data_IF_120850001788
#
_entry.id   IF_120850001788
#
_cell.length_a   1.000
_cell.length_b   1.000
_cell.length_c   1.000
_cell.angle_alpha   90.00
_cell.angle_beta   90.00
_cell.angle_gamma   90.00
#
_symmetry.space_group_name_H-M   'P 1'
#
loop_
_entity.id
_entity.type
_entity.pdbx_description
1 polymer ?
#
# COMPACT_ATOMS: atom_id res chain seq x y z
N UNK A 1 -51.30 30.52 -6.49
CA UNK A 1 -51.06 30.04 -4.96
C UNK A 1 -51.37 28.41 -4.85
N UNK A 2 -50.17 27.53 -4.85
CA UNK A 2 -49.17 27.44 -4.98
C UNK A 2 -48.50 26.03 -5.89
N UNK A 3 -47.99 26.05 -6.70
CA UNK A 3 -47.30 24.86 -7.33
C UNK A 3 -45.60 24.56 -6.30
N UNK A 4 -45.83 23.56 -6.03
CA UNK A 4 -44.46 23.28 -5.42
C UNK A 4 -44.55 22.38 -4.43
N UNK A 5 -45.12 20.70 -5.04
CA UNK A 5 -44.97 19.42 -4.32
C UNK A 5 -44.57 18.48 -5.25
N UNK A 6 -43.30 18.60 -5.79
CA UNK A 6 -43.33 17.29 -6.79
C UNK A 6 -41.46 17.18 -7.33
N UNK A 7 -40.76 17.13 -6.67
CA UNK A 7 -39.47 16.70 -7.36
C UNK A 7 -38.46 16.15 -6.32
N UNK A 8 -38.40 14.71 -5.63
CA UNK A 8 -37.80 14.35 -4.68
C UNK A 8 -37.53 12.88 -5.03
N UNK A 9 -37.00 12.67 -6.57
CA UNK A 9 -36.17 11.38 -7.31
C UNK A 9 -34.96 11.21 -6.45
N UNK A 10 -34.62 9.94 -5.84
CA UNK A 10 -33.78 9.56 -5.19
C UNK A 10 -32.49 9.24 -6.11
N UNK A 11 -31.45 10.29 -5.93
CA UNK A 11 -30.85 9.89 -6.63
C UNK A 11 -29.92 8.53 -6.67
N UNK A 12 -30.63 7.78 -7.98
CA UNK A 12 -29.87 6.14 -8.12
C UNK A 12 -28.71 6.11 -7.84
N UNK A 13 -27.88 5.69 -6.92
CA UNK A 13 -26.34 5.41 -7.19
C UNK A 13 -25.80 4.47 -8.08
N UNK A 14 -25.36 4.70 -9.36
CA UNK A 14 -24.37 3.76 -10.58
C UNK A 14 -23.52 3.39 -9.40
N UNK A 15 -22.79 3.20 -8.78
CA UNK A 15 -21.45 2.51 -8.72
C UNK A 15 -21.84 1.41 -8.64
N UNK A 16 -20.70 0.53 -10.14
CA UNK A 16 -21.33 -0.69 -9.73
C UNK A 16 -20.62 -1.21 -7.83
N UNK A 17 -21.83 -2.24 -7.63
CA UNK A 17 -21.60 -3.28 -6.65
C UNK A 17 -20.19 -3.71 -5.99
N UNK A 18 -19.74 -4.10 -7.25
CA UNK A 18 -17.88 -4.14 -6.74
C UNK A 18 -17.14 -3.53 -6.13
N UNK A 19 -17.17 -2.25 -6.71
CA UNK A 19 -16.82 -1.06 -5.33
C UNK A 19 -17.34 -0.59 -4.51
N UNK A 20 -18.11 -0.76 -4.04
CA UNK A 20 -18.58 -0.34 -2.56
C UNK A 20 -17.76 -0.93 -1.16
N UNK A 21 -17.57 -0.27 -0.30
CA UNK A 21 -16.30 -0.65 0.80
C UNK A 21 -17.34 -1.19 2.07
N UNK A 22 -16.54 -2.70 1.99
CA UNK A 22 -16.92 -3.35 2.94
C UNK A 22 -17.07 -2.63 4.32
N UNK A 23 -17.87 -2.27 5.12
CA UNK A 23 -17.98 -1.31 6.34
C UNK A 23 -17.43 -2.09 7.53
N UNK A 24 -16.08 -2.07 7.70
CA UNK A 24 -15.50 -2.81 8.95
C UNK A 24 -15.23 -2.00 9.80
N UNK A 25 -15.78 -2.30 10.91
CA UNK A 25 -15.46 -1.12 12.07
C UNK A 25 -14.42 -0.65 12.72
N UNK A 26 -12.95 -1.69 11.90
CA UNK A 26 -12.00 -0.63 12.28
C UNK A 26 -11.50 0.27 11.61
N UNK A 27 -12.36 0.60 10.52
CA UNK A 27 -11.94 1.88 9.92
C UNK A 27 -12.39 3.37 9.88
N UNK A 28 -12.90 2.92 11.30
CA UNK A 28 -13.51 4.18 11.74
C UNK A 28 -12.93 4.98 12.69
N UNK A 29 -11.56 4.43 12.86
CA UNK A 29 -10.51 4.57 13.98
C UNK A 29 -9.37 5.67 13.31
N UNK A 30 -8.55 4.94 11.83
CA UNK A 30 -7.93 5.34 11.31
C UNK A 30 -7.97 6.61 10.41
N UNK A 31 -7.44 7.77 11.04
CA UNK A 31 -7.52 8.99 10.49
C UNK A 31 -8.17 10.14 11.24
N UNK A 32 -7.70 10.05 12.70
CA UNK A 32 -7.78 10.58 13.39
C UNK A 32 -6.38 10.87 13.92
N UNK A 33 -5.56 12.15 14.15
CA UNK A 33 -4.32 12.58 14.87
C UNK A 33 -4.44 11.34 16.23
N UNK A 34 -3.54 10.95 16.00
CA UNK A 34 -2.83 10.04 17.53
C UNK A 34 -3.52 10.99 18.81
N UNK A 35 -3.96 9.72 19.83
CA UNK A 35 -4.63 10.54 20.89
C UNK A 35 -3.19 10.96 22.00
N UNK A 36 -2.68 12.30 22.33
CA UNK A 36 -2.21 12.34 23.53
C UNK A 36 -1.72 11.57 24.56
N UNK A 37 -2.60 10.63 24.72
CA UNK A 37 -2.67 9.57 25.86
C UNK A 37 -2.49 8.12 25.19
N UNK A 38 -2.15 7.75 24.29
CA UNK A 38 -1.86 6.55 23.84
C UNK A 38 -0.68 5.79 24.40
N UNK A 39 -0.90 4.40 25.14
CA UNK A 39 0.02 3.98 25.79
C UNK A 39 0.08 2.34 25.08
N UNK A 40 -0.38 2.19 23.90
CA UNK A 40 -0.22 0.90 23.53
C UNK A 40 -0.54 0.98 22.10
N UNK A 41 0.38 0.56 20.91
CA UNK A 41 -0.67 0.05 19.57
C UNK A 41 -2.18 0.11 19.27
N UNK A 42 -2.84 0.15 18.24
CA UNK A 42 -3.92 -0.05 18.35
C UNK A 42 -3.66 -1.67 17.22
N UNK A 43 -4.61 -2.35 18.01
CA UNK A 43 -4.57 -3.54 17.36
C UNK A 43 -5.68 -4.04 16.24
N UNK A 44 -5.32 -4.71 15.11
CA UNK A 44 -5.48 -5.09 13.82
C UNK A 44 -5.74 -6.76 13.92
N UNK A 45 -6.85 -7.14 13.42
CA UNK A 45 -7.20 -8.36 13.11
C UNK A 45 -6.19 -8.69 11.47
N UNK A 46 -5.30 -9.94 12.08
CA UNK A 46 -4.49 -10.60 10.72
C UNK A 46 -5.54 -11.67 10.38
N UNK A 47 -5.94 -11.52 9.25
CA UNK A 47 -6.62 -12.26 8.58
C UNK A 47 -5.59 -13.63 8.00
N UNK A 48 -5.89 -14.79 7.82
CA UNK A 48 -5.26 -15.73 7.32
C UNK A 48 -4.56 -15.68 5.75
N UNK A 49 -5.23 -15.32 5.11
CA UNK A 49 -4.57 -14.63 3.69
C UNK A 49 -2.96 -14.58 3.89
N UNK A 50 -2.67 -13.24 4.62
CA UNK A 50 -1.12 -12.78 4.55
C UNK A 50 -0.09 -14.00 4.86
N UNK A 51 -0.32 -14.90 5.46
CA UNK A 51 0.27 -16.45 5.79
C UNK A 51 0.97 -17.03 4.62
N UNK A 52 0.13 -16.53 3.84
CA UNK A 52 0.22 -17.29 2.50
C UNK A 52 0.65 -16.92 1.40
N UNK A 53 0.78 -15.20 1.17
CA UNK A 53 1.58 -14.57 0.63
C UNK A 53 3.00 -14.63 0.10
N UNK A 54 3.33 -14.31 -0.74
CA UNK A 54 5.12 -14.42 -0.95
C UNK A 54 5.96 -14.06 0.43
N UNK A 55 5.21 -12.92 0.49
CA UNK A 55 5.90 -12.54 1.69
C UNK A 55 6.08 -13.01 3.02
N UNK A 56 4.55 -13.61 3.41
CA UNK A 56 4.59 -14.41 4.77
C UNK A 56 5.17 -15.68 4.34
N UNK A 57 5.25 -16.31 3.47
CA UNK A 57 5.83 -17.60 3.23
C UNK A 57 7.76 -17.13 3.23
N UNK A 58 8.44 -16.27 3.10
CA UNK A 58 9.24 -15.71 3.03
C UNK A 58 9.67 -15.44 4.88
N UNK A 59 8.76 -15.03 5.36
CA UNK A 59 8.77 -14.76 6.68
C UNK A 59 8.87 -16.32 7.60
N UNK A 60 8.41 -16.80 7.64
CA UNK A 60 7.91 -18.36 7.67
C UNK A 60 9.04 -18.98 7.41
N UNK A 61 10.11 -19.05 6.21
CA UNK A 61 11.24 -19.28 5.94
C UNK A 61 12.47 -19.11 6.83
N UNK A 62 12.30 -17.68 7.08
CA UNK A 62 13.97 -17.04 7.89
C UNK A 62 13.52 -16.92 9.64
N UNK A 63 12.20 -17.20 9.90
CA UNK A 63 11.55 -16.70 10.95
C UNK A 63 12.99 -17.41 12.21
N UNK A 64 13.39 -18.25 12.11
CA UNK A 64 14.23 -18.89 13.21
C UNK A 64 15.36 -18.30 13.54
N UNK A 65 16.18 -17.93 12.17
CA UNK A 65 17.26 -17.26 12.25
C UNK A 65 16.94 -15.58 12.73
N UNK A 66 15.74 -14.97 12.40
CA UNK A 66 15.34 -13.51 13.22
C UNK A 66 15.54 -13.85 14.69
N UNK A 67 15.07 -15.10 15.11
CA UNK A 67 14.58 -14.77 16.54
C UNK A 67 16.32 -15.31 17.54
N UNK A 68 16.63 -15.84 16.69
CA UNK A 68 18.46 -16.37 17.22
C UNK A 68 19.18 -14.97 17.40
N UNK A 69 18.64 -14.62 16.08
CA UNK A 69 19.59 -12.98 16.22
C UNK A 69 19.03 -11.92 17.45
N UNK A 70 17.61 -11.58 17.69
CA UNK A 70 16.26 -11.21 18.78
C UNK A 70 17.32 -11.54 20.13
N UNK A 71 17.27 -13.09 20.50
CA UNK A 71 17.29 -13.72 21.56
C UNK A 71 18.99 -13.59 22.05
N UNK A 72 20.00 -13.36 21.03
CA UNK A 72 21.36 -13.36 21.61
C UNK A 72 21.62 -11.82 22.01
N UNK A 73 20.59 -11.25 21.21
CA UNK A 73 20.89 -9.34 21.44
C UNK A 73 19.73 -8.87 22.42
N UNK A 74 19.06 -9.89 23.59
CA UNK A 74 18.23 -9.15 24.10
C UNK A 74 17.23 -7.73 23.57
N UNK A 75 16.44 -8.46 22.23
CA UNK A 75 15.94 -7.74 21.75
C UNK A 75 14.55 -8.10 21.61
N UNK A 76 13.63 -7.10 21.03
CA UNK A 76 12.18 -7.82 20.39
C UNK A 76 12.46 -7.46 19.26
N UNK A 77 12.03 -8.35 18.32
CA UNK A 77 12.21 -8.52 16.49
C UNK A 77 10.85 -8.44 16.00
N UNK A 78 10.50 -7.50 14.89
CA UNK A 78 8.70 -7.44 14.57
C UNK A 78 9.61 -7.04 12.77
N UNK A 79 8.30 -7.62 12.25
CA UNK A 79 8.14 -7.35 10.34
C UNK A 79 6.83 -7.13 10.00
N UNK A 80 6.31 -5.68 9.93
CA UNK A 80 5.35 -5.29 9.48
C UNK A 80 4.70 -5.42 7.92
N UNK A 81 3.81 -5.31 7.89
CA UNK A 81 3.18 -4.93 6.02
C UNK A 81 3.39 -3.60 5.83
N UNK A 82 3.45 -3.03 4.52
CA UNK A 82 2.78 -1.44 4.04
C UNK A 82 2.60 -0.75 4.54
N UNK A 83 1.69 -1.06 5.92
CA UNK A 83 0.45 0.36 6.23
C UNK A 83 1.45 0.22 7.98
N UNK A 84 2.29 -0.37 7.86
CA UNK A 84 3.14 -0.59 9.55
C UNK A 84 2.43 -1.34 10.43
N UNK A 85 1.30 -2.17 10.15
CA UNK A 85 0.55 -3.38 11.09
C UNK A 85 1.50 -4.58 10.97
N UNK A 86 1.96 -4.96 12.38
CA UNK A 86 3.22 -6.31 12.38
C UNK A 86 2.51 -7.12 12.44
N UNK A 87 3.30 -7.92 10.99
CA UNK A 87 2.67 -9.41 10.76
C UNK A 87 3.28 -10.38 11.68
N UNK A 88 4.54 -10.18 11.73
CA UNK A 88 5.03 -11.32 12.76
C UNK A 88 6.08 -10.73 13.44
N UNK A 89 5.88 -11.27 14.88
CA UNK A 89 6.79 -10.95 15.84
C UNK A 89 7.73 -11.77 16.92
N UNK A 90 8.63 -11.51 17.45
CA UNK A 90 9.69 -12.41 19.00
C UNK A 90 9.86 -11.30 19.42
N UNK A 91 10.32 -11.63 20.81
CA UNK A 91 10.88 -11.07 21.73
C UNK A 91 11.47 -11.88 22.50
N UNK A 92 12.56 -11.39 23.24
CA UNK A 92 13.62 -11.86 24.00
C UNK A 92 12.87 -12.12 25.37
N UNK A 93 13.50 -12.82 26.37
CA UNK A 93 12.83 -12.82 27.97
C UNK A 93 12.68 -11.33 28.41
N UNK A 94 14.02 -10.89 28.23
CA UNK A 94 14.35 -8.86 28.78
C UNK A 94 13.16 -8.19 28.11
N UNK A 95 12.54 -8.09 27.40
CA UNK A 95 11.97 -7.49 26.10
C UNK A 95 9.99 -8.25 26.04
N UNK A 96 10.36 -9.17 26.66
CA UNK A 96 8.92 -10.09 26.42
C UNK A 96 7.94 -9.13 27.12
N UNK A 97 7.99 -8.63 28.28
CA UNK A 97 6.76 -8.00 29.29
C UNK A 97 6.17 -6.80 28.74
N UNK A 98 7.50 -5.93 27.93
CA UNK A 98 7.58 -4.58 27.56
C UNK A 98 6.48 -4.47 26.45
N UNK A 99 7.11 -5.21 25.14
CA UNK A 99 6.47 -5.96 23.82
C UNK A 99 4.73 -6.35 23.88
N UNK A 100 4.88 -6.78 25.03
CA UNK A 100 3.15 -7.00 25.05
C UNK A 100 2.17 -5.99 25.54
N UNK A 101 2.59 -4.96 26.75
CA UNK A 101 2.46 -4.06 27.06
C UNK A 101 1.91 -2.93 26.56
N UNK A 102 3.02 -2.99 25.19
CA UNK A 102 2.78 -1.80 24.61
C UNK A 102 1.85 -2.17 23.00
N UNK A 103 1.59 -3.14 22.87
CA UNK A 103 1.24 -4.02 21.59
C UNK A 103 2.12 -3.80 20.52
N UNK A 104 3.61 -4.40 20.91
CA UNK A 104 4.76 -4.72 19.91
C UNK A 104 4.12 -6.58 20.11
N UNK A 105 2.89 -6.67 19.30
CA UNK A 105 2.64 -8.07 18.89
C UNK A 105 1.82 -8.04 17.84
N UNK A 106 1.76 -9.11 17.00
CA UNK A 106 1.10 -9.18 15.68
C UNK A 106 -0.23 -8.92 15.93
N UNK A 107 -0.50 -7.67 14.59
CA UNK A 107 -1.45 -7.13 14.69
C UNK A 107 -1.42 -5.73 14.90
N UNK A 108 -0.38 -5.29 15.86
CA UNK A 108 0.01 -4.07 16.39
C UNK A 108 0.22 -2.70 14.97
N UNK A 109 -0.30 -1.67 15.13
CA UNK A 109 0.11 -0.81 14.18
C UNK A 109 0.59 0.39 14.72
N UNK A 110 1.84 0.38 14.09
CA UNK A 110 3.03 0.85 14.44
C UNK A 110 3.39 2.55 13.08
N UNK A 111 2.21 2.70 12.19
CA UNK A 111 2.36 4.15 11.72
C UNK A 111 2.39 4.96 12.37
N UNK A 112 3.18 6.31 11.55
CA UNK A 112 3.30 7.69 12.30
C UNK A 112 1.75 7.72 12.45
N UNK A 113 0.76 7.70 11.86
CA UNK A 113 -0.69 7.96 11.90
C UNK A 113 -1.47 7.16 13.35
N UNK A 114 -0.90 5.84 13.64
CA UNK A 114 -1.37 5.54 14.64
C UNK A 114 -0.60 5.81 16.20
N UNK A 115 0.30 5.96 16.23
CA UNK A 115 1.56 5.75 17.70
C UNK A 115 1.91 7.00 17.31
N UNK A 116 2.20 7.66 16.38
CA UNK A 116 3.30 9.01 16.35
C UNK A 116 4.64 8.41 16.05
N UNK A 117 5.79 9.81 15.87
CA UNK A 117 6.57 9.49 15.92
C UNK A 117 7.39 8.02 16.38
N UNK A 118 7.74 7.06 15.33
CA UNK A 118 8.70 5.85 16.12
C UNK A 118 9.27 5.38 14.97
N UNK A 119 10.49 4.28 15.10
CA UNK A 119 11.27 3.87 14.26
C UNK A 119 10.88 3.13 12.85
N UNK A 120 9.50 2.69 13.06
CA UNK A 120 8.64 1.58 11.79
C UNK A 120 8.16 3.15 10.94
N UNK A 121 7.36 3.68 11.73
CA UNK A 121 6.27 4.96 10.86
C UNK A 121 7.82 5.88 9.96
N UNK A 122 9.09 6.15 10.74
CA UNK A 122 9.99 6.72 9.92
C UNK A 122 10.43 6.51 8.90
N UNK A 123 10.80 5.32 9.33
CA UNK A 123 11.63 4.15 7.93
C UNK A 123 9.99 4.26 6.98
N UNK A 124 8.93 3.84 7.12
CA UNK A 124 7.70 3.78 6.40
C UNK A 124 7.54 5.38 6.14
N UNK A 125 7.73 6.48 5.98
CA UNK A 125 7.78 7.96 5.63
C UNK A 125 8.90 8.00 4.90
N UNK A 126 10.18 7.60 5.12
CA UNK A 126 11.54 7.70 4.48
C UNK A 126 11.83 7.03 3.52
N UNK A 127 11.42 5.76 3.18
CA UNK A 127 11.90 4.44 2.76
C UNK A 127 13.05 4.45 3.25
N UNK A 128 13.88 4.70 4.13
CA UNK A 128 14.88 4.67 4.75
C UNK A 128 15.48 3.94 6.21
N UNK A 129 16.63 3.54 6.36
CA UNK A 129 16.85 2.79 7.49
C UNK A 129 16.69 3.98 8.66
N UNK A 130 16.67 3.54 9.96
CA UNK A 130 16.12 4.94 10.70
C UNK A 130 16.65 3.75 12.38
N UNK A 131 16.79 5.19 12.75
CA UNK A 131 16.75 4.80 14.71
C UNK A 131 16.01 5.83 15.27
N UNK A 132 15.40 5.59 16.25
CA UNK A 132 14.67 6.58 17.03
C UNK A 132 14.93 6.31 18.40
N UNK A 133 15.58 7.08 19.16
CA UNK A 133 15.86 6.80 20.56
C UNK A 133 15.38 7.45 21.53
N UNK A 134 14.67 6.91 22.76
CA UNK A 134 14.24 6.92 23.78
C UNK A 134 12.85 8.01 23.05
N UNK A 135 13.31 9.55 24.34
CA UNK A 135 12.23 10.35 24.26
C UNK A 135 11.88 11.17 22.68
N UNK A 136 12.94 10.68 21.58
CA UNK A 136 12.32 11.01 20.01
C UNK A 136 11.38 9.96 20.04
N UNK A 137 10.70 8.84 20.65
CA UNK A 137 9.77 7.81 20.29
C UNK A 137 8.11 8.94 21.43
N UNK A 138 7.38 9.67 20.26
CA UNK A 138 6.06 10.63 20.59
C UNK A 138 5.47 9.23 21.75
N UNK A 139 5.13 8.27 21.35
CA UNK A 139 4.34 7.59 22.48
C UNK A 139 5.30 7.12 24.13
N UNK A 140 4.63 7.51 25.29
CA UNK A 140 5.36 7.52 26.14
C UNK A 140 5.94 6.31 26.88
N UNK A 141 4.92 5.30 26.17
CA UNK A 141 5.17 4.02 26.82
C UNK A 141 6.43 3.04 26.38
N UNK A 142 7.34 3.78 25.14
CA UNK A 142 8.11 3.34 24.50
C UNK A 142 9.39 4.08 24.75
N UNK A 143 9.51 5.04 25.35
CA UNK A 143 10.55 6.26 25.59
C UNK A 143 12.11 5.76 26.22
N UNK A 144 11.56 4.05 27.30
CA UNK A 144 12.56 3.63 27.55
C UNK A 144 13.15 2.61 26.92
N UNK A 145 13.25 2.69 25.25
CA UNK A 145 13.45 1.73 24.33
C UNK A 145 14.40 2.68 23.24
N UNK A 146 14.58 1.56 22.52
CA UNK A 146 15.66 2.30 21.12
C UNK A 146 15.15 1.17 20.01
N UNK A 147 15.11 1.89 18.84
CA UNK A 147 14.13 1.29 17.86
C UNK A 147 14.98 0.92 17.11
N UNK A 148 15.03 0.54 16.02
CA UNK A 148 15.94 0.49 14.42
C UNK A 148 14.62 0.04 13.64
N UNK A 149 14.64 0.56 12.78
CA UNK A 149 13.86 0.10 11.00
C UNK A 149 14.81 0.63 10.22
N UNK A 150 14.27 -0.70 9.08
CA UNK A 150 14.97 -0.53 7.73
C UNK A 150 13.77 -1.02 6.70
N UNK A 151 13.66 -0.83 5.63
CA UNK A 151 12.65 -0.80 4.69
C UNK A 151 13.19 -2.07 4.45
N UNK A 152 12.29 -3.32 3.56
CA UNK A 152 11.98 -4.58 3.06
C UNK A 152 11.61 -4.02 1.40
N UNK A 153 12.46 -3.82 0.92
CA UNK A 153 11.99 -3.49 -0.46
C UNK A 153 12.73 -4.33 -1.66
N UNK A 154 12.27 -5.04 -2.70
CA UNK A 154 12.86 -5.49 -3.54
C UNK A 154 13.58 -5.12 -4.32
N UNK A 155 15.05 -5.66 -4.51
CA UNK A 155 15.65 -4.70 -5.50
C UNK A 155 15.44 -4.33 -7.12
N UNK A 156 14.68 -5.94 -7.40
CA UNK A 156 14.63 -6.41 -8.82
C UNK A 156 13.35 -5.38 -9.32
N UNK A 157 12.61 -5.18 -8.61
CA UNK A 157 11.40 -5.11 -8.71
C UNK A 157 10.66 -3.59 -8.52
N UNK A 158 11.64 -2.93 -7.52
CA UNK A 158 11.19 -2.39 -6.43
C UNK A 158 9.83 -2.20 -5.38
N UNK A 159 10.04 -3.24 -5.36
CA UNK A 159 8.35 -3.51 -4.81
C UNK A 159 8.31 -3.32 -3.23
N UNK A 160 7.94 -2.48 -2.44
CA UNK A 160 7.94 -2.66 -1.01
C UNK A 160 7.17 -3.48 -0.71
N UNK A 161 7.74 -4.07 0.80
CA UNK A 161 6.96 -5.33 1.52
C UNK A 161 6.28 -5.34 2.86
N UNK A 162 6.97 -4.24 3.72
CA UNK A 162 7.22 -3.67 4.95
C UNK A 162 8.01 -3.33 5.33
N UNK A 163 8.35 -3.27 6.86
CA UNK A 163 9.36 -2.65 7.90
C UNK A 163 9.54 -4.04 8.55
N UNK A 164 11.12 -3.94 8.85
CA UNK A 164 12.38 -4.88 9.52
C UNK A 164 12.28 -4.00 11.13
N UNK A 165 12.13 -4.45 12.06
CA UNK A 165 12.18 -3.97 13.26
C UNK A 165 13.23 -4.77 14.30
N UNK A 166 13.92 -3.59 14.86
CA UNK A 166 14.50 -4.23 16.08
C UNK A 166 14.50 -2.99 17.70
N UNK A 167 14.00 -3.62 18.22
CA UNK A 167 14.20 -2.70 19.72
C UNK A 167 14.70 -3.09 20.94
N UNK A 168 15.05 -2.42 21.93
CA UNK A 168 15.42 -3.10 23.04
C UNK A 168 15.17 -1.50 23.91
N UNK A 169 15.82 -1.74 25.18
CA UNK A 169 16.03 -0.75 26.05
C UNK A 169 16.95 -0.13 25.85
N UNK A 170 16.70 1.55 26.35
CA UNK A 170 17.77 2.76 25.20
C UNK A 170 19.35 2.10 25.93
N UNK A 171 19.54 2.10 27.10
CA UNK A 171 20.56 1.85 27.96
C UNK A 171 21.77 0.35 27.32
N UNK A 172 20.53 -0.25 26.89
CA UNK A 172 21.77 -1.23 25.34
C UNK A 172 22.00 -0.50 23.86
N UNK A 173 21.27 0.59 23.85
CA UNK A 173 21.67 1.39 22.51
C UNK A 173 23.21 0.85 21.74
N UNK A 174 23.09 0.31 21.01
CA UNK A 174 24.57 -0.20 20.00
C UNK A 174 24.37 0.75 18.54
N UNK A 175 25.73 1.29 18.33
CA UNK A 175 25.92 2.44 16.97
C UNK A 175 26.04 1.08 16.07
N UNK A 176 26.01 -0.19 16.13
CA UNK A 176 25.48 -0.62 14.87
C UNK A 176 24.14 -1.56 15.14
N UNK A 177 23.46 -0.94 15.83
CA UNK A 177 21.66 -1.22 15.22
C UNK A 177 20.90 -1.16 14.16
N UNK A 178 21.22 -0.07 13.67
CA UNK A 178 20.81 0.01 12.25
C UNK A 178 21.83 -0.92 11.19
N UNK A 179 22.86 -1.24 11.01
CA UNK A 179 23.34 -1.87 10.58
C UNK A 179 22.93 -3.34 10.70
N UNK A 180 22.31 -3.73 12.10
CA UNK A 180 21.46 -5.38 12.74
C UNK A 180 20.24 -5.17 11.86
N UNK A 181 18.86 -4.26 12.11
CA UNK A 181 17.96 -4.78 11.30
C UNK A 181 17.99 -4.32 9.89
N UNK A 182 19.05 -3.54 9.41
CA UNK A 182 19.21 -3.43 8.08
C UNK A 182 19.61 -5.70 7.01
N UNK A 183 20.41 -5.96 8.08
CA UNK A 183 21.28 -7.35 8.27
C UNK A 183 19.83 -8.33 8.27
N UNK A 184 19.52 -7.84 8.78
CA UNK A 184 17.82 -8.74 9.60
C UNK A 184 16.55 -8.62 7.79
N UNK A 185 16.82 -7.36 7.48
CA UNK A 185 16.10 -7.35 6.37
C UNK A 185 16.41 -7.83 5.25
N UNK A 186 17.75 -8.14 5.09
CA UNK A 186 18.32 -8.22 4.04
C UNK A 186 17.86 -9.98 3.96
N UNK A 187 17.97 -10.70 5.26
CA UNK A 187 17.47 -12.21 5.23
C UNK A 187 16.30 -12.12 4.52
N UNK A 188 15.16 -11.35 4.73
CA UNK A 188 14.06 -11.61 4.74
C UNK A 188 13.91 -11.43 3.09
N UNK A 189 14.75 -9.93 2.30
CA UNK A 189 14.76 -10.33 1.07
C UNK A 189 15.40 -11.55 0.09
N UNK A 190 16.40 -11.59 0.83
CA UNK A 190 17.20 -13.43 0.23
C UNK A 190 15.74 -14.25 -0.05
N UNK A 191 15.15 -14.58 1.51
CA UNK A 191 13.77 -15.71 1.50
C UNK A 191 13.07 -15.20 0.27
N UNK A 192 12.65 -13.61 0.00
CA UNK A 192 11.43 -13.47 -0.95
C UNK A 192 12.23 -13.89 -2.55
N UNK A 193 13.23 -13.95 -2.43
CA UNK A 193 13.88 -14.21 -3.85
C UNK A 193 13.82 -15.31 -4.30
N UNK A 194 13.77 -16.35 -3.09
CA UNK A 194 14.17 -17.91 -3.46
C UNK A 194 12.29 -18.66 -3.52
N UNK A 195 11.16 -17.59 -2.97
CA UNK A 195 9.74 -17.97 -3.18
C UNK A 195 9.15 -17.43 -4.32
N UNK A 196 9.88 -16.38 -5.14
CA UNK A 196 9.12 -15.79 -6.15
C UNK A 196 8.72 -16.52 -7.60
N UNK A 197 8.08 -17.45 -6.94
CA UNK A 197 7.92 -17.90 -8.44
C UNK A 197 6.23 -18.17 -8.44
N UNK A 198 6.00 -17.83 -9.74
CA UNK A 198 4.50 -17.63 -10.14
C UNK A 198 4.14 -16.39 -9.50
N UNK A 199 4.62 -15.49 -10.01
CA UNK A 199 4.09 -13.80 -9.42
C UNK A 199 3.91 -12.79 -10.70
N UNK A 200 2.96 -12.40 -10.65
CA UNK A 200 2.63 -11.44 -11.72
C UNK A 200 2.80 -10.29 -10.77
N UNK A 201 3.37 -9.20 -11.19
CA UNK A 201 3.39 -7.55 -10.90
C UNK A 201 3.26 -6.94 -11.51
N UNK A 202 2.18 -5.80 -11.52
CA UNK A 202 1.53 -4.73 -12.17
C UNK A 202 2.08 -3.49 -11.49
N UNK A 203 2.70 -2.32 -12.12
CA UNK A 203 2.51 -1.19 -11.77
C UNK A 203 1.95 0.08 -12.32
N UNK A 204 0.28 -0.01 -12.41
CA UNK A 204 -0.42 0.62 -13.26
C UNK A 204 -0.31 2.37 -12.81
N UNK A 205 -0.10 2.85 -11.85
CA UNK A 205 -0.25 4.44 -11.24
C UNK A 205 1.21 5.26 -12.37
N UNK A 206 0.85 5.81 -12.86
CA UNK A 206 1.82 6.15 -13.87
C UNK A 206 2.13 5.95 -14.88
N UNK A 207 3.28 5.61 -14.91
CA UNK A 207 3.71 4.61 -16.23
C UNK A 207 3.69 2.97 -16.03
N UNK A 208 2.69 2.34 -17.06
CA UNK A 208 2.75 1.18 -16.63
C UNK A 208 3.75 0.76 -16.60
N UNK A 209 3.71 -0.51 -15.69
CA UNK A 209 5.10 -1.63 -15.59
C UNK A 209 4.70 -2.85 -15.14
N UNK A 210 4.48 -4.01 -16.26
CA UNK A 210 4.47 -5.18 -15.93
C UNK A 210 5.69 -6.45 -15.87
N UNK A 211 5.92 -6.86 -14.82
CA UNK A 211 6.78 -8.42 -14.86
C UNK A 211 6.34 -9.52 -14.45
N UNK A 212 6.63 -10.90 -15.13
CA UNK A 212 6.58 -11.79 -14.18
C UNK A 212 7.48 -12.90 -13.96
N UNK A 213 7.63 -13.23 -12.30
CA UNK A 213 8.64 -14.07 -11.91
C UNK A 213 10.24 -13.10 -12.22
N UNK A 214 10.25 -11.98 -12.12
CA UNK A 214 11.09 -11.16 -12.01
C UNK A 214 11.33 -10.61 -13.61
N UNK A 215 11.38 -10.88 -14.60
CA UNK A 215 11.33 -10.52 -15.91
C UNK A 215 9.84 -9.88 -16.45
N UNK A 216 10.75 -8.40 -16.71
CA UNK A 216 9.65 -7.19 -17.49
C UNK A 216 9.03 -8.17 -18.56
N UNK A 217 7.53 -7.60 -19.00
CA UNK A 217 7.22 -7.72 -20.27
C UNK A 217 7.34 -7.09 -20.99
N UNK A 218 7.33 -6.84 -22.01
CA UNK A 218 7.24 -5.81 -23.51
C UNK A 218 5.51 -6.23 -23.72
N UNK A 219 4.73 -5.57 -23.23
CA UNK A 219 3.11 -5.48 -23.46
C UNK A 219 2.69 -4.31 -24.16
N UNK A 220 1.62 -4.55 -25.19
CA UNK A 220 0.77 -3.46 -25.32
C UNK A 220 -0.13 -3.15 -24.39
N UNK A 221 -0.43 -1.46 -24.76
CA UNK A 221 -1.62 -0.87 -23.76
C UNK A 221 -3.02 -1.98 -23.74
N UNK A 222 -3.07 -2.50 -24.83
CA UNK A 222 -4.08 -3.00 -24.70
C UNK A 222 -4.54 -4.41 -24.09
N UNK A 223 -3.03 -4.95 -23.47
CA UNK A 223 -3.07 -6.38 -22.87
C UNK A 223 -2.63 -5.94 -21.68
N UNK A 224 -2.23 -4.88 -21.25
CA UNK A 224 -2.42 -4.57 -19.71
C UNK A 224 -3.50 -4.05 -19.07
N UNK A 225 -4.42 -3.88 -20.22
CA UNK A 225 -5.52 -3.27 -19.48
C UNK A 225 -6.24 -4.71 -19.38
N UNK A 226 -6.39 -5.74 -20.25
CA UNK A 226 -6.38 -7.35 -19.79
C UNK A 226 -5.77 -7.94 -18.79
N UNK A 227 -4.20 -7.13 -18.62
CA UNK A 227 -4.12 -8.30 -16.93
C UNK A 227 -4.94 -7.18 -15.97
N UNK A 228 -4.94 -5.98 -16.06
CA UNK A 228 -5.66 -5.36 -15.01
C UNK A 228 -6.90 -5.71 -14.77
N UNK A 229 -7.99 -5.47 -15.72
CA UNK A 229 -9.58 -6.10 -15.49
C UNK A 229 -9.45 -7.52 -14.76
N UNK A 230 -8.44 -8.70 -15.17
CA UNK A 230 -8.58 -9.71 -14.94
C UNK A 230 -7.99 -9.97 -13.07
N UNK A 231 -6.98 -9.25 -13.04
CA UNK A 231 -6.87 -8.47 -11.63
C UNK A 231 -7.70 -7.63 -10.86
N UNK A 232 -8.92 -7.61 -11.64
CA UNK A 232 -9.91 -6.26 -10.89
C UNK A 232 -11.37 -7.51 -10.82
N UNK A 233 -10.65 -9.02 -11.14
CA UNK A 233 -11.75 -10.00 -11.35
C UNK A 233 -11.51 -11.27 -10.98
N UNK A 234 -10.62 -11.35 -9.67
CA UNK A 234 -10.48 -12.63 -9.32
C UNK A 234 -10.78 -13.95 -9.55
N UNK A 235 -12.99 -13.76 -9.06
CA UNK A 235 -13.55 -14.97 -9.46
C UNK A 235 -13.54 -15.38 -10.58
N UNK A 236 -12.98 -14.36 -11.87
CA UNK A 236 -12.85 -14.49 -13.68
C UNK A 236 -13.67 -13.93 -14.07
N UNK A 237 -13.74 -13.56 -15.61
CA UNK A 237 -14.76 -13.17 -16.03
C UNK A 237 -14.84 -13.98 -17.29
N UNK A 238 -15.84 -13.60 -18.06
CA UNK A 238 -16.33 -14.84 -19.06
C UNK A 238 -15.95 -14.00 -20.27
N UNK A 239 -15.85 -14.28 -22.03
CA UNK A 239 -15.55 -13.59 -23.19
C UNK A 239 -16.28 -12.37 -23.59
N UNK A 240 -17.30 -12.38 -23.14
CA UNK A 240 -18.43 -11.46 -23.90
C UNK A 240 -18.47 -9.99 -22.56
N UNK A 241 -18.56 -10.25 -21.01
CA UNK A 241 -18.21 -9.45 -20.09
C UNK A 241 -16.43 -8.81 -20.25
N UNK A 242 -16.02 -9.62 -20.77
CA UNK A 242 -14.22 -8.92 -20.76
C UNK A 242 -14.18 -7.84 -21.92
N UNK A 243 -14.94 -8.52 -23.20
CA UNK A 243 -15.04 -7.73 -24.31
C UNK A 243 -15.96 -6.32 -23.94
N UNK A 244 -16.98 -6.68 -23.08
CA UNK A 244 -17.34 -5.55 -23.11
C UNK A 244 -16.77 -4.46 -22.01
N UNK A 245 -16.25 -5.07 -20.92
CA UNK A 245 -15.31 -4.31 -19.69
C UNK A 245 -14.28 -3.40 -20.61
N UNK A 246 -13.62 -3.63 -21.74
CA UNK A 246 -12.33 -3.57 -22.44
C UNK A 246 -12.85 -2.52 -23.86
N UNK A 247 -13.81 -2.43 -24.42
CA UNK A 247 -14.22 -1.86 -25.48
C UNK A 247 -15.74 -1.40 -25.56
N UNK A 248 -16.17 -1.51 -24.70
CA UNK A 248 -17.58 -1.19 -24.49
C UNK A 248 -18.48 -0.80 -25.60
N UNK A 249 -19.55 -0.34 -26.29
CA UNK A 249 -20.30 -0.44 -27.56
C UNK A 249 -19.20 -0.39 -28.90
N UNK A 250 -17.65 0.20 -28.66
CA UNK A 250 -16.95 -0.18 -29.63
C UNK A 250 -17.10 -1.42 -30.87
N UNK A 251 -17.27 -1.56 -32.15
CA UNK A 251 -17.18 -2.35 -32.94
C UNK A 251 -16.01 -3.04 -33.29
N UNK A 252 -15.60 -3.31 -31.99
CA UNK A 252 -14.24 -4.50 -31.97
C UNK A 252 -14.33 -5.96 -32.17
N UNK A 253 -14.32 -6.81 -32.93
CA UNK A 253 -14.44 -8.16 -32.96
C UNK A 253 -13.96 -9.06 -31.87
N UNK A 254 -14.60 -10.20 -31.40
CA UNK A 254 -14.20 -11.22 -30.16
C UNK A 254 -13.43 -11.45 -30.05
N UNK A 255 -12.72 -12.21 -31.75
CA UNK A 255 -11.55 -12.97 -32.53
C UNK A 255 -10.74 -12.05 -32.00
N UNK A 256 -10.50 -10.56 -32.38
CA UNK A 256 -9.45 -9.69 -31.64
C UNK A 256 -9.09 -9.70 -30.28
N UNK A 257 -10.15 -9.57 -29.48
CA UNK A 257 -10.36 -9.72 -27.94
C UNK A 257 -9.04 -11.43 -28.05
N UNK A 258 -9.59 -12.58 -28.30
CA UNK A 258 -8.87 -14.01 -28.21
C UNK A 258 -7.46 -14.04 -28.72
N UNK A 259 -7.32 -12.61 -29.68
CA UNK A 259 -5.76 -12.92 -30.25
C UNK A 259 -4.84 -12.22 -29.55
N UNK A 260 -5.37 -11.24 -28.91
CA UNK A 260 -4.80 -10.42 -27.66
C UNK A 260 -4.32 -11.79 -26.14
N UNK A 261 -5.13 -12.26 -26.17
CA UNK A 261 -5.50 -13.76 -24.48
C UNK A 261 -4.47 -14.57 -25.03
N UNK A 262 -4.28 -14.74 -26.64
CA UNK A 262 -3.26 -15.97 -26.66
C UNK A 262 -2.00 -15.41 -26.85
N UNK A 263 -1.69 -14.04 -27.22
CA UNK A 263 -0.28 -13.72 -27.27
C UNK A 263 0.12 -13.32 -26.03
N UNK A 264 -0.17 -12.99 -24.80
CA UNK A 264 -0.33 -12.84 -23.65
C UNK A 264 -0.36 -14.39 -22.74
N UNK A 265 -0.53 -15.29 -22.99
CA UNK A 265 -0.39 -16.89 -22.41
C UNK A 265 0.89 -17.03 -23.38
N UNK A 266 1.69 -16.98 -24.37
CA UNK A 266 2.60 -17.06 -25.12
C UNK A 266 3.52 -16.51 -24.02
N UNK A 267 3.42 -15.38 -23.69
CA UNK A 267 4.48 -14.17 -22.45
C UNK A 267 4.28 -14.95 -21.27
N UNK A 268 3.01 -15.53 -21.10
CA UNK A 268 2.91 -15.83 -19.27
C UNK A 268 2.43 -17.35 -19.23
N UNK A 269 3.09 -18.17 -19.48
CA UNK A 269 2.14 -19.84 -19.97
C UNK A 269 1.88 -20.10 -18.40
N UNK A 270 0.54 -20.91 -18.34
CA UNK A 270 -0.18 -21.19 -17.48
C UNK A 270 -0.68 -20.12 -16.11
N UNK A 271 -0.40 -19.10 -16.36
CA UNK A 271 -1.50 -18.06 -15.89
C UNK A 271 -2.34 -17.51 -16.33
N UNK A 272 -2.76 -17.87 -16.76
CA UNK A 272 -4.21 -17.39 -17.58
C UNK A 272 -5.01 -18.20 -18.26
N UNK A 273 -6.05 -18.91 -17.26
CA UNK A 273 -7.21 -19.59 -17.30
C UNK A 273 -8.05 -19.46 -18.19
N UNK A 274 -8.80 -20.42 -19.03
CA UNK A 274 -10.16 -20.33 -19.72
C UNK A 274 -11.47 -20.62 -19.11
N UNK A 275 -12.77 -20.35 -18.99
CA UNK A 275 -13.56 -20.51 -18.52
C UNK A 275 -13.82 -20.39 -17.16
N UNK A 276 -14.03 -19.33 -16.29
CA UNK A 276 -14.01 -18.17 -17.11
C UNK A 276 -12.67 -17.63 -16.98
N UNK A 277 -12.10 -16.44 -17.56
CA UNK A 277 -10.68 -16.39 -17.53
C UNK A 277 -10.60 -15.74 -16.23
N UNK A 278 -9.40 -15.99 -16.08
CA UNK A 278 -9.21 -15.49 -14.81
C UNK A 278 -7.41 -15.78 -14.38
N UNK A 279 -6.18 -15.69 -13.59
CA UNK A 279 -5.19 -14.96 -13.50
C UNK A 279 -4.85 -16.54 -12.31
N UNK A 280 -4.44 -17.45 -12.67
CA UNK A 280 -3.59 -18.17 -11.46
C UNK A 280 -2.58 -18.67 -11.13
N UNK A 281 -2.07 -17.00 -10.25
CA UNK A 281 -0.70 -16.58 -10.15
C UNK A 281 -1.12 -16.15 -8.28
N UNK A 282 0.49 -15.76 -7.80
CA UNK A 282 0.08 -15.14 -6.77
C UNK A 282 0.27 -13.62 -8.02
N UNK A 283 -0.58 -12.14 -7.62
CA UNK A 283 -0.50 -11.14 -8.27
C UNK A 283 -0.05 -9.63 -6.91
N UNK A 284 0.40 -8.97 -7.36
CA UNK A 284 0.86 -7.80 -6.78
C UNK A 284 0.70 -6.77 -7.41
N UNK A 285 0.09 -5.84 -6.89
CA UNK A 285 -0.15 -4.59 -7.38
C UNK A 285 -0.17 -3.56 -6.91
N UNK A 286 -0.04 -2.35 -7.56
CA UNK A 286 0.10 -0.96 -7.03
C UNK A 286 -1.40 -0.48 -6.40
N UNK A 287 -1.69 -0.78 -6.91
CA UNK A 287 -3.60 0.02 -7.19
C UNK A 287 -4.26 -1.01 -6.44
N UNK A 288 -4.52 -2.20 -6.29
CA UNK A 288 -5.12 -3.17 -5.49
C UNK A 288 -4.46 -2.63 -3.66
N UNK A 289 -3.32 -2.59 -3.44
CA UNK A 289 -2.49 -2.32 -2.41
C UNK A 289 -3.35 -0.95 -1.91
N UNK A 290 -2.95 0.10 -3.14
CA UNK A 290 -3.53 1.78 -2.82
C UNK A 290 -5.06 1.57 -2.31
N UNK A 291 -6.13 0.63 -2.78
CA UNK A 291 -7.11 0.93 -2.79
C UNK A 291 -7.46 0.35 -1.19
N UNK A 292 -6.66 -0.82 -0.86
CA UNK A 292 -6.99 -1.57 0.31
C UNK A 292 -6.50 -0.63 1.52
N UNK A 293 -5.27 0.11 1.07
CA UNK A 293 -5.15 1.06 2.15
C UNK A 293 -5.93 2.43 1.93
N UNK A 294 -6.29 3.47 1.00
CA UNK A 294 -7.38 3.66 0.92
C UNK A 294 -8.93 3.66 1.63
N UNK A 295 -9.33 2.40 1.95
CA UNK A 295 -10.44 1.51 2.60
C UNK A 295 -10.28 1.62 3.65
N UNK A 296 -8.94 1.11 4.38
CA UNK A 296 -8.34 1.44 5.58
C UNK A 296 -8.26 2.39 6.35
N UNK A 297 -8.04 3.59 5.72
CA UNK A 297 -7.79 5.07 6.17
C UNK A 297 -6.37 4.86 6.00
N UNK A 298 -5.22 4.13 5.61
CA UNK A 298 -3.76 4.29 5.42
C UNK A 298 -3.87 5.79 4.62
N UNK A 299 -3.75 6.59 5.12
CA UNK A 299 -3.15 7.81 4.27
C UNK A 299 -1.80 7.99 3.63
N UNK A 300 -1.02 7.78 4.47
CA UNK A 300 0.47 7.87 3.79
C UNK A 300 0.63 6.96 3.03
N UNK A 301 0.45 5.76 2.98
CA UNK A 301 0.64 4.16 2.35
C UNK A 301 0.08 4.66 0.73
N UNK A 302 -1.28 5.52 0.85
CA UNK A 302 -2.39 5.51 -0.27
C UNK A 302 -1.51 6.40 -1.14
N UNK A 303 -1.18 7.57 -0.44
CA UNK A 303 -0.05 8.71 -1.55
C UNK A 303 1.11 8.30 -1.70
N UNK A 304 1.69 7.46 -0.99
CA UNK A 304 2.63 6.48 -1.79
C UNK A 304 2.86 5.86 -2.48
N UNK A 305 1.79 5.23 -2.80
CA UNK A 305 1.57 4.26 -3.82
C UNK A 305 0.89 4.89 -5.45
N UNK A 306 0.40 6.20 -4.76
CA UNK A 306 0.10 6.68 -6.16
C UNK A 306 1.47 7.35 -6.82
N UNK A 307 1.33 7.11 -7.73
CA UNK A 307 2.48 7.65 -8.23
C UNK A 307 2.23 8.19 -9.59
N UNK A 308 0.77 8.48 -9.95
CA UNK A 308 0.40 8.93 -11.05
C UNK A 308 -1.05 8.59 -11.33
N UNK A 309 -1.89 8.97 -12.23
CA UNK A 309 -3.33 8.61 -12.92
C UNK A 309 -2.96 6.74 -13.22
N UNK A 310 -4.19 6.46 -12.66
CA UNK A 310 -4.48 4.88 -13.22
C UNK A 310 -4.34 4.72 -14.55
N UNK A 311 -3.78 4.15 -15.72
CA UNK A 311 -3.53 3.84 -16.92
C UNK A 311 -4.14 4.83 -17.39
N UNK A 312 -3.67 6.54 -17.22
CA UNK A 312 -4.30 7.55 -17.77
C UNK A 312 -4.57 7.67 -19.24
N UNK A 313 -3.96 6.80 -20.03
CA UNK A 313 -4.47 6.97 -21.25
C UNK A 313 -5.55 5.99 -22.00
N UNK A 314 -6.08 4.67 -21.00
CA UNK A 314 -6.99 3.68 -21.20
C UNK A 314 -8.13 4.30 -21.85
N UNK A 315 -8.92 3.90 -22.58
CA UNK A 315 -10.24 4.13 -22.83
C UNK A 315 -11.56 3.23 -22.52
N UNK A 316 -11.16 2.05 -21.66
CA UNK A 316 -11.43 0.49 -21.24
C UNK A 316 -12.74 1.63 -20.40
N UNK A 317 -14.12 1.24 -20.59
CA UNK A 317 -15.07 1.66 -19.57
C UNK A 317 -14.81 1.18 -18.63
N UNK A 318 -14.18 -0.11 -17.96
CA UNK A 318 -14.54 -0.71 -16.68
C UNK A 318 -13.15 -0.17 -15.77
N UNK A 319 -11.96 0.08 -16.80
CA UNK A 319 -10.78 0.83 -15.99
C UNK A 319 -11.23 2.87 -16.12
N UNK A 320 -11.75 2.84 -16.45
CA UNK A 320 -11.75 4.21 -16.37
C UNK A 320 -12.94 4.34 -15.66
N UNK A 321 -14.09 4.04 -15.49
CA UNK A 321 -15.12 3.77 -13.89
C UNK A 321 -14.31 3.18 -12.74
N UNK A 322 -12.96 2.41 -12.79
CA UNK A 322 -12.25 1.88 -11.58
C UNK A 322 -11.69 3.09 -11.28
N UNK A 323 -10.84 3.96 -12.02
CA UNK A 323 -9.81 5.29 -11.78
C UNK A 323 -10.74 6.30 -11.47
N UNK A 324 -11.65 6.48 -11.62
CA UNK A 324 -12.99 8.07 -11.57
C UNK A 324 -13.44 7.64 -10.11
N UNK A 325 -13.63 6.19 -9.61
CA UNK A 325 -14.31 6.07 -8.86
C UNK A 325 -13.02 6.41 -7.32
N UNK A 326 -11.96 5.72 -7.74
CA UNK A 326 -10.81 5.65 -6.46
C UNK A 326 -10.18 6.97 -6.71
N UNK A 327 -10.09 8.05 -7.68
CA UNK A 327 -9.45 9.44 -8.00
C UNK A 327 -10.64 10.26 -6.87
N UNK A 328 -11.81 10.15 -6.66
CA UNK A 328 -12.80 10.88 -6.07
C UNK A 328 -12.69 10.00 -4.73
N UNK A 329 -12.15 9.23 -4.22
CA UNK A 329 -12.21 8.92 -2.79
C UNK A 329 -10.52 9.44 -2.67
N UNK A 330 -9.82 9.33 -3.42
CA UNK A 330 -8.33 10.32 -2.88
C UNK A 330 -8.24 11.74 -2.61
N UNK A 331 -9.07 12.09 -3.76
CA UNK A 331 -9.40 13.52 -3.73
C UNK A 331 -10.08 13.72 -2.24
N UNK A 332 -10.81 13.14 -1.76
CA UNK A 332 -11.64 13.53 -0.42
C UNK A 332 -10.38 13.29 0.52
N UNK A 333 -9.83 12.20 0.70
CA UNK A 333 -8.56 11.88 1.68
C UNK A 333 -7.48 12.95 2.10
N UNK A 334 -7.15 13.80 0.41
CA UNK A 334 -6.45 14.88 0.12
C UNK A 334 -7.13 16.22 1.07
N UNK A 335 -8.27 16.14 0.27
CA UNK A 335 -9.03 17.42 1.25
C UNK A 335 -8.77 17.61 3.17
N UNK A 336 -8.56 16.47 3.29
CA UNK A 336 -8.47 16.34 4.94
C UNK A 336 -6.99 16.52 5.57
N UNK A 337 -6.20 16.63 4.51
CA UNK A 337 -4.74 16.40 5.18
C UNK A 337 -4.25 17.74 5.92
N UNK A 338 -3.74 18.00 6.52
CA UNK A 338 -3.56 19.40 7.12
C UNK A 338 -1.54 19.15 7.32
N UNK A 339 -1.11 18.00 7.02
CA UNK A 339 0.71 17.75 6.66
C UNK A 339 1.40 18.08 5.65
N UNK A 340 1.71 19.63 5.75
CA UNK A 340 2.35 20.72 4.09
C UNK A 340 3.31 19.46 3.78
N UNK A 341 3.88 18.65 4.25
CA UNK A 341 4.99 18.13 3.79
C UNK A 341 4.93 16.64 3.10
N UNK A 342 3.55 16.43 3.68
CA UNK A 342 2.83 15.24 3.16
C UNK A 342 2.29 15.82 1.33
N UNK A 343 1.52 17.02 1.66
CA UNK A 343 1.21 17.56 0.24
C UNK A 343 2.14 17.51 -0.58
N UNK A 344 3.54 18.51 -0.13
CA UNK A 344 4.68 18.63 -1.14
C UNK A 344 4.87 17.72 -1.58
N UNK A 345 4.75 16.54 -1.14
CA UNK A 345 5.68 15.10 -1.52
C UNK A 345 4.76 14.87 -2.76
N UNK A 346 3.06 14.43 -2.17
CA UNK A 346 2.32 14.75 -3.66
C UNK A 346 2.48 15.61 -4.65
N UNK A 347 2.46 16.78 -4.74
CA UNK A 347 2.60 17.86 -5.69
C UNK A 347 4.02 17.70 -6.22
N UNK A 348 5.37 17.53 -5.75
CA UNK A 348 6.21 17.21 -6.34
C UNK A 348 6.51 16.11 -6.90
N UNK A 349 5.98 15.26 -7.23
CA UNK A 349 5.76 13.50 -7.74
C UNK A 349 4.50 13.48 -8.91
N UNK A 350 3.06 13.99 -8.98
CA UNK A 350 2.50 14.24 -9.48
C UNK A 350 1.34 15.51 -9.59
N UNK A 351 2.69 16.48 -9.97
CA UNK A 351 2.19 17.80 -10.27
C UNK A 351 0.76 17.93 -11.10
N UNK A 352 0.10 17.57 -11.92
CA UNK A 352 -1.19 17.20 -12.21
C UNK A 352 -2.38 16.72 -11.06
N UNK A 353 -1.87 16.71 -10.04
CA UNK A 353 -3.00 16.69 -8.96
C UNK A 353 -3.66 18.06 -8.70
N UNK A 354 -4.52 18.31 -9.01
CA UNK A 354 -5.20 19.82 -9.12
C UNK A 354 -6.05 19.15 -7.53
N UNK A 355 -6.17 18.52 -7.03
CA UNK A 355 -7.07 19.27 -5.48
C UNK A 355 -5.72 18.97 -4.45
N UNK A 356 -4.34 18.20 -5.25
CA UNK A 356 -3.43 18.58 -3.85
C UNK A 356 -2.61 19.93 -4.06
N UNK A 357 -2.56 20.19 -5.21
CA UNK A 357 -2.46 21.92 -5.34
C UNK A 357 -3.06 23.03 -4.30
N UNK A 358 -4.45 22.27 -4.99
CA UNK A 358 -5.55 23.51 -4.25
C UNK A 358 -5.42 23.33 -2.46
N UNK A 359 -5.59 22.29 -2.24
CA UNK A 359 -5.51 21.96 -1.07
C UNK A 359 -3.80 22.43 0.02
N UNK A 360 -2.50 22.39 -0.90
CA UNK A 360 -1.88 23.00 -0.46
C UNK A 360 -1.57 24.68 -0.41
N UNK A 361 -2.28 24.86 -1.48
CA UNK A 361 -2.53 27.00 -1.47
C UNK A 361 -3.30 26.72 -0.43
N UNK A 362 -4.18 26.69 -0.16
CA UNK A 362 -5.23 26.75 0.94
C UNK A 362 -4.35 26.80 2.56
N UNK A 363 -3.47 25.95 2.46
CA UNK A 363 -2.74 25.85 3.75
C UNK A 363 -1.23 26.47 4.31
N UNK A 364 -0.37 27.24 3.00
CA UNK A 364 0.08 27.87 3.05
C UNK A 364 -0.34 29.15 3.25
N UNK A 365 0.94 30.15 3.78
CA UNK A 365 0.66 31.74 4.03
C UNK A 365 0.52 32.08 2.50
N UNK A 366 -0.36 33.24 2.53
CA UNK A 366 -0.03 34.01 1.19
C UNK A 366 1.32 34.63 0.68
N UNK A 367 2.01 34.82 1.58
CA UNK A 367 3.14 35.65 0.88
C UNK A 367 4.28 34.16 1.21
N UNK A 368 4.36 33.19 0.78
CA UNK A 368 5.02 32.24 0.92
C UNK A 368 6.04 32.11 -0.83
N UNK A 369 7.05 32.26 -0.51
CA UNK A 369 7.59 32.83 -1.98
C UNK A 369 7.55 31.65 -3.25
N UNK A 370 7.08 29.99 -2.90
CA UNK A 370 6.40 29.14 -3.97
C UNK A 370 4.89 29.20 -4.51
N UNK A 371 4.29 30.12 -3.86
CA UNK A 371 2.71 30.56 -4.32
C UNK A 371 2.54 31.10 -5.65
N UNK A 372 3.54 31.65 -6.27
CA UNK A 372 3.39 32.09 -7.91
C UNK A 372 3.69 30.30 -8.92
N UNK A 373 4.64 29.61 -8.31
CA UNK A 373 4.85 28.40 -9.02
C UNK A 373 3.44 27.14 -8.87
N UNK A 374 3.41 27.67 -7.85
CA UNK A 374 1.85 26.41 -7.05
C UNK A 374 0.64 27.24 -8.34
N UNK A 375 0.97 28.39 -8.10
CA UNK A 375 -0.85 28.71 -8.88
C UNK A 375 -0.29 28.10 -10.44
N UNK A 376 0.62 28.55 -11.01
CA UNK A 376 1.04 28.05 -12.86
C UNK A 376 0.98 26.20 -12.62
N UNK A 377 0.68 25.99 -11.82
CA UNK A 377 0.30 23.80 -12.00
C UNK A 377 -1.55 23.99 -11.85
N UNK A 378 -2.27 25.04 -12.09
CA UNK A 378 -3.57 24.76 -11.98
C UNK A 378 -3.89 25.85 -13.40
N UNK A 379 -3.12 26.23 -14.15
CA UNK A 379 -2.98 26.61 -15.66
C UNK A 379 -2.85 25.65 -16.36
#
# INVERSE_FOLDING_TARGET
MDMSEQLSSPLIDTTPSLFRPESSSHSKQLGKKPSLELEAAPLFDLGEEWEHSLFGRSIHECHRNLMHIAEDADMAIGVTDPHGTLLWTWSSHPMRSSAEQVHFVEGGQWSTQAVGQNAIGLALNTHSASCVYSHENQMNSVRDWVCYAAPITDANTGQFYGIMNLSTKYQKHNSLGVLAVERCADIVKQAIQLHQKNILYIKAFGTPKVQYNQHSLTLTQRQIEILCILTLCPEGINLEELHYALYGDRPVSTTTLKAELSQLRNLIPDVIESRPYRLNCEIQCDFLMAEQALNLGFTSTTLTLYRGSFLAKSESPFLCAWRDCFDARLSHVIYQIEDIDQLLRVVSRVPDRVDAVERLLELLPEETPYRTKLLKLLE
#
